data_IF_132936463473
#
_entry.id   IF_132936463473
#
_cell.length_a   1.000
_cell.length_b   1.000
_cell.length_c   1.000
_cell.angle_alpha   90.00
_cell.angle_beta   90.00
_cell.angle_gamma   90.00
#
_symmetry.space_group_name_H-M   'P 1'
#
loop_
_entity.id
_entity.type
_entity.pdbx_description
1 polymer ?
#
# COMPACT_ATOMS: atom_id res chain seq x y z
N UNK A 1 27.85 39.38 22.81
CA UNK A 1 28.00 40.14 24.24
C UNK A 1 26.41 40.56 24.38
N UNK A 2 26.04 40.13 25.16
CA UNK A 2 24.26 41.10 25.30
C UNK A 2 23.03 40.03 25.30
N UNK A 3 22.86 39.09 26.35
CA UNK A 3 21.91 38.66 26.69
C UNK A 3 20.60 39.36 26.77
N UNK A 4 19.41 38.80 26.29
CA UNK A 4 17.82 39.48 26.69
C UNK A 4 17.28 38.44 27.00
N UNK A 5 17.19 38.01 28.51
CA UNK A 5 16.43 37.20 29.79
C UNK A 5 14.87 38.10 29.93
N UNK A 6 14.01 37.86 28.55
CA UNK A 6 12.92 38.42 28.91
C UNK A 6 11.87 37.69 29.96
N UNK A 7 11.42 37.92 31.38
CA UNK A 7 10.37 37.40 31.97
C UNK A 7 9.16 37.78 31.80
N UNK A 8 8.26 36.60 31.48
CA UNK A 8 7.04 37.11 31.49
C UNK A 8 6.52 36.65 32.77
N UNK A 9 6.04 37.19 33.91
CA UNK A 9 5.41 37.52 34.81
C UNK A 9 3.97 37.99 34.54
N UNK A 10 2.79 37.28 35.04
CA UNK A 10 1.78 37.85 35.29
C UNK A 10 0.65 37.78 34.53
N UNK A 11 -0.36 37.00 34.12
CA UNK A 11 -1.33 36.38 33.45
C UNK A 11 -2.18 35.85 34.63
N UNK A 12 -2.95 36.35 35.67
CA UNK A 12 -3.24 35.82 36.63
C UNK A 12 -4.79 35.70 35.98
N UNK A 13 -5.36 34.22 35.93
CA UNK A 13 -6.49 34.17 35.69
C UNK A 13 -7.81 34.65 36.39
N UNK A 14 -8.66 35.65 36.26
CA UNK A 14 -9.91 35.86 37.16
C UNK A 14 -11.00 34.69 36.75
N UNK A 15 -11.10 33.61 37.82
CA UNK A 15 -12.05 33.06 38.16
C UNK A 15 -13.32 33.50 38.11
N UNK A 16 -14.14 33.04 37.25
CA UNK A 16 -15.48 33.41 37.21
C UNK A 16 -16.00 32.26 37.22
N UNK A 17 -16.78 32.56 38.61
CA UNK A 17 -17.31 31.09 39.23
C UNK A 17 -18.83 31.72 38.34
N UNK A 18 -19.06 30.57 37.37
CA UNK A 18 -20.13 30.80 37.26
C UNK A 18 -20.41 29.18 37.34
N UNK A 19 -21.70 29.30 38.32
CA UNK A 19 -22.58 28.15 39.38
C UNK A 19 -23.56 27.70 38.12
N UNK A 20 -23.82 26.26 37.93
CA UNK A 20 -24.65 25.31 38.20
C UNK A 20 -25.91 25.74 36.93
N UNK A 21 -25.75 24.19 36.65
CA UNK A 21 -27.12 23.45 35.93
C UNK A 21 -27.23 22.93 34.90
N UNK A 22 -25.87 22.68 34.12
CA UNK A 22 -25.44 21.73 32.96
C UNK A 22 -24.90 20.21 33.51
N UNK A 23 -24.97 20.02 34.48
CA UNK A 23 -23.83 19.04 35.09
C UNK A 23 -24.26 17.73 34.53
N UNK A 24 -25.17 17.33 33.92
CA UNK A 24 -25.92 15.87 33.75
C UNK A 24 -25.79 15.70 32.11
N UNK A 25 -25.37 16.70 31.44
CA UNK A 25 -25.93 16.53 29.92
C UNK A 25 -24.23 16.14 29.33
N UNK A 26 -23.20 16.69 30.03
CA UNK A 26 -21.69 16.93 29.43
C UNK A 26 -21.41 15.33 30.00
N UNK A 27 -21.79 14.82 31.15
CA UNK A 27 -21.06 13.51 31.46
C UNK A 27 -21.45 12.26 30.52
N UNK A 28 -23.17 12.59 30.24
CA UNK A 28 -23.34 11.41 29.21
C UNK A 28 -22.88 11.84 27.43
N UNK A 29 -22.30 13.04 27.28
CA UNK A 29 -21.88 12.85 26.03
C UNK A 29 -20.49 12.14 26.43
N UNK A 30 -19.57 12.70 27.37
CA UNK A 30 -18.09 11.64 27.69
C UNK A 30 -18.24 10.44 27.93
N UNK A 31 -19.49 10.23 28.28
CA UNK A 31 -19.70 8.28 28.32
C UNK A 31 -19.91 8.26 27.03
N UNK A 32 -20.70 8.50 26.02
CA UNK A 32 -20.56 8.06 24.78
C UNK A 32 -19.78 8.38 23.84
N UNK A 33 -18.87 9.71 24.05
CA UNK A 33 -17.56 9.38 23.72
C UNK A 33 -16.78 8.39 23.68
N UNK A 34 -16.35 7.85 24.56
CA UNK A 34 -15.68 7.28 25.78
C UNK A 34 -16.18 6.14 25.38
N UNK A 35 -17.49 5.76 25.31
CA UNK A 35 -17.97 4.19 24.37
C UNK A 35 -17.49 4.18 23.01
N UNK A 36 -17.38 5.10 22.37
CA UNK A 36 -17.23 5.05 20.54
C UNK A 36 -15.70 5.16 20.61
N UNK A 37 -14.73 5.87 21.08
CA UNK A 37 -13.59 5.39 21.15
C UNK A 37 -13.17 4.13 21.46
N UNK A 38 -13.48 3.82 22.66
CA UNK A 38 -13.29 2.24 22.60
C UNK A 38 -13.75 1.54 21.71
N UNK A 39 -14.75 1.54 21.28
CA UNK A 39 -15.19 0.63 20.62
C UNK A 39 -14.72 0.68 19.14
N UNK A 40 -14.22 2.09 18.60
CA UNK A 40 -12.97 2.35 17.63
C UNK A 40 -11.46 1.35 17.71
N UNK A 41 -11.28 1.55 18.96
CA UNK A 41 -9.99 0.65 19.41
C UNK A 41 -10.06 -0.55 19.56
N UNK A 42 -11.12 -0.85 20.07
CA UNK A 42 -11.10 -2.10 19.75
C UNK A 42 -11.39 -2.86 18.18
N UNK A 43 -12.15 -2.03 17.83
CA UNK A 43 -12.42 -2.11 16.08
C UNK A 43 -10.99 -2.15 15.05
N UNK A 44 -9.78 -1.04 15.35
CA UNK A 44 -8.44 -0.85 15.29
C UNK A 44 -7.65 -2.32 15.56
N UNK A 45 -7.82 -2.53 16.85
CA UNK A 45 -6.91 -3.94 17.62
C UNK A 45 -7.26 -4.99 17.09
N UNK A 46 -8.80 -5.47 16.35
CA UNK A 46 -9.03 -6.34 16.00
C UNK A 46 -8.46 -6.71 14.25
N UNK A 47 -8.16 -5.63 13.80
CA UNK A 47 -7.54 -5.65 12.55
C UNK A 47 -5.78 -6.04 11.89
N UNK A 48 -5.34 -5.53 13.65
CA UNK A 48 -3.87 -6.21 14.11
C UNK A 48 -3.17 -7.18 14.11
N UNK A 49 -4.12 -7.62 14.70
CA UNK A 49 -4.12 -10.07 15.66
C UNK A 49 -3.81 -10.61 14.78
N UNK A 50 -4.56 -10.42 13.83
CA UNK A 50 -4.83 -11.71 12.92
C UNK A 50 -4.08 -11.82 11.50
N UNK A 51 -2.74 -11.35 11.45
CA UNK A 51 -1.86 -12.05 10.28
C UNK A 51 0.13 -12.44 11.06
N UNK A 52 -0.38 -14.11 11.29
CA UNK A 52 0.82 -14.64 11.15
C UNK A 52 0.32 -16.38 10.51
N UNK A 53 0.36 -16.32 9.18
CA UNK A 53 0.24 -17.11 8.25
C UNK A 53 -1.25 -17.79 7.95
N UNK A 54 -1.40 -16.40 6.63
CA UNK A 54 -2.67 -16.60 5.51
C UNK A 54 -1.78 -15.71 4.31
N UNK A 55 -1.93 -16.43 3.28
CA UNK A 55 -1.47 -16.10 1.65
C UNK A 55 -3.03 -15.37 1.67
N UNK A 56 -2.14 -13.81 1.97
CA UNK A 56 -2.86 -11.97 1.82
C UNK A 56 -3.37 -12.38 0.28
N UNK A 57 -4.65 -12.65 0.14
CA UNK A 57 -5.39 -12.60 -0.74
C UNK A 57 -5.95 -10.86 -0.49
N UNK A 58 -4.86 -10.32 -1.07
CA UNK A 58 -4.68 -9.09 -1.63
C UNK A 58 -6.12 -8.56 -2.89
N UNK A 59 -7.63 -8.59 -2.25
CA UNK A 59 -8.25 -8.09 -3.46
C UNK A 59 -8.40 -6.28 -4.26
N UNK A 60 -7.25 -5.82 -3.58
CA UNK A 60 -6.86 -4.35 -3.92
C UNK A 60 -5.34 -4.04 -3.79
N UNK A 61 -5.01 -2.89 -4.90
CA UNK A 61 -3.55 -2.78 -5.30
C UNK A 61 -3.01 -2.44 -3.97
N UNK A 62 -1.94 -3.04 -2.97
CA UNK A 62 -1.39 -2.29 -2.39
C UNK A 62 -0.28 -0.93 -2.50
N UNK A 63 -0.42 -0.44 -1.39
CA UNK A 63 0.51 0.74 -1.08
C UNK A 63 2.11 0.72 -1.45
N UNK A 64 2.90 1.07 -2.32
CA UNK A 64 4.57 0.32 -2.07
C UNK A 64 5.07 1.68 -1.92
N UNK A 65 6.36 1.92 -1.29
CA UNK A 65 7.36 2.85 -0.63
C UNK A 65 8.45 2.30 -0.97
N UNK A 66 9.39 3.39 -0.72
CA UNK A 66 10.89 2.95 -0.86
C UNK A 66 11.29 1.69 0.30
N UNK A 67 10.67 2.13 1.30
CA UNK A 67 11.01 1.32 2.52
C UNK A 67 10.49 0.19 2.43
N UNK A 68 9.15 -0.18 1.77
CA UNK A 68 8.51 -1.30 1.76
C UNK A 68 8.69 -2.38 0.27
N UNK A 69 9.37 -1.88 -0.29
CA UNK A 69 9.23 -2.14 -1.68
C UNK A 69 10.46 -3.92 -1.83
N UNK A 70 11.21 -3.83 -1.54
CA UNK A 70 11.90 -4.80 -1.16
C UNK A 70 11.81 -5.88 -0.48
N UNK A 71 11.17 -5.49 0.34
CA UNK A 71 10.23 -6.72 1.27
C UNK A 71 8.73 -7.25 0.16
N UNK A 72 8.28 -6.40 -0.13
CA UNK A 72 6.52 -7.00 -0.88
C UNK A 72 7.36 -7.41 -2.19
N UNK A 73 8.93 -7.02 -3.02
CA UNK A 73 9.38 -7.84 -4.17
C UNK A 73 9.67 -9.22 -3.81
N UNK A 74 10.10 -8.99 -2.84
CA UNK A 74 10.97 -10.81 -2.07
C UNK A 74 9.52 -11.33 -1.90
N UNK A 75 8.15 -11.06 -0.85
CA UNK A 75 7.61 -11.95 -0.50
C UNK A 75 6.39 -12.30 -1.46
N UNK A 76 6.12 -11.86 -2.65
CA UNK A 76 5.40 -12.43 -4.06
C UNK A 76 6.09 -13.24 -4.90
N UNK A 77 5.51 -13.97 -5.10
CA UNK A 77 5.59 -14.64 -6.92
C UNK A 77 5.81 -13.53 -7.80
N UNK A 78 4.53 -13.18 -7.94
CA UNK A 78 4.33 -12.26 -9.24
C UNK A 78 3.57 -11.14 -8.36
N UNK A 79 4.59 -10.02 -8.36
CA UNK A 79 3.85 -8.58 -8.36
C UNK A 79 4.18 -8.01 -9.66
N UNK A 80 2.73 -6.91 -9.42
CA UNK A 80 2.65 -5.85 -10.63
C UNK A 80 2.69 -4.81 -9.85
N UNK A 81 3.56 -3.98 -10.49
CA UNK A 81 3.94 -2.46 -9.61
C UNK A 81 3.04 -1.50 -10.58
N UNK A 82 2.43 -0.35 -10.44
CA UNK A 82 1.76 0.37 -11.08
C UNK A 82 2.68 1.74 -10.42
N UNK A 83 3.44 2.38 -11.15
CA UNK A 83 4.51 3.34 -11.40
C UNK A 83 3.23 4.99 -11.54
N UNK A 84 3.11 5.63 -10.87
CA UNK A 84 2.00 6.78 -11.31
C UNK A 84 2.55 7.96 -10.01
N UNK A 85 2.03 9.14 -10.70
CA UNK A 85 1.55 10.31 -9.92
C UNK A 85 0.17 11.37 -9.82
N UNK A 86 -0.07 12.00 -8.83
CA UNK A 86 -1.23 12.48 -9.00
C UNK A 86 -1.30 13.40 -10.37
N UNK A 87 -0.73 14.15 -10.57
CA UNK A 87 -0.32 15.12 -11.72
C UNK A 87 -0.62 14.35 -13.21
N UNK A 88 -0.61 13.13 -13.07
CA UNK A 88 -0.39 12.29 -14.24
C UNK A 88 -1.87 11.82 -14.54
N UNK A 89 -2.49 12.52 -15.78
CA UNK A 89 -3.29 12.03 -16.84
C UNK A 89 -4.17 11.20 -16.96
N UNK A 90 -2.77 10.08 -17.82
CA UNK A 90 -3.03 8.52 -18.57
C UNK A 90 -2.96 8.02 -17.04
N UNK A 91 -2.42 8.32 -16.16
CA UNK A 91 -2.13 7.19 -15.49
C UNK A 91 -3.64 7.08 -14.39
N UNK A 92 -4.54 7.94 -14.28
CA UNK A 92 -6.01 7.58 -14.18
C UNK A 92 -6.80 6.99 -15.02
N UNK A 93 -6.37 6.67 -15.74
CA UNK A 93 -7.22 5.84 -16.70
C UNK A 93 -6.60 4.39 -16.97
N UNK A 94 -4.95 4.33 -16.39
CA UNK A 94 -4.54 3.06 -15.84
C UNK A 94 -4.80 2.89 -14.55
N UNK A 95 -5.97 3.81 -13.89
CA UNK A 95 -5.88 2.93 -12.37
C UNK A 95 -6.73 2.15 -11.88
N UNK A 96 -7.97 2.64 -12.64
CA UNK A 96 -8.85 1.63 -12.71
C UNK A 96 -8.78 -0.38 -12.90
N UNK A 97 -8.08 -0.03 -14.40
CA UNK A 97 -7.83 -0.99 -14.84
C UNK A 97 -6.93 -2.22 -13.89
N UNK A 98 -6.30 -1.15 -13.06
CA UNK A 98 -5.38 -2.15 -11.98
C UNK A 98 -6.04 -2.88 -11.08
N UNK A 99 -7.08 -1.84 -10.62
CA UNK A 99 -7.99 -2.08 -9.81
C UNK A 99 -8.36 -3.30 -10.01
N UNK A 100 -9.51 -3.36 -11.02
CA UNK A 100 -10.17 -4.57 -11.69
C UNK A 100 -9.43 -5.51 -11.72
N UNK A 101 -8.07 -5.70 -12.23
CA UNK A 101 -7.32 -6.95 -12.76
C UNK A 101 -6.69 -7.44 -11.15
N UNK A 102 -6.37 -6.72 -10.37
CA UNK A 102 -6.07 -7.21 -8.78
C UNK A 102 -6.94 -7.90 -8.06
N UNK A 103 -8.79 -7.58 -8.33
CA UNK A 103 -9.67 -8.36 -8.12
C UNK A 103 -10.22 -9.77 -8.79
N UNK A 104 -9.38 -9.66 -10.62
CA UNK A 104 -9.82 -10.85 -11.32
C UNK A 104 -8.63 -11.54 -10.83
N UNK A 105 -7.36 -11.07 -10.37
CA UNK A 105 -6.14 -12.15 -10.53
C UNK A 105 -5.61 -12.36 -9.22
N UNK A 106 -7.15 -12.12 -8.05
CA UNK A 106 -6.53 -12.46 -6.91
C UNK A 106 -6.05 -14.20 -6.53
N UNK A 107 -4.89 -13.96 -5.46
CA UNK A 107 -4.07 -15.35 -5.29
C UNK A 107 -3.70 -15.71 -6.65
N UNK A 108 -3.42 -15.67 -7.57
CA UNK A 108 -2.39 -15.74 -8.86
C UNK A 108 -1.21 -14.39 -8.90
N UNK A 109 -1.70 -13.16 -8.77
CA UNK A 109 -0.87 -12.10 -8.94
C UNK A 109 -0.86 -10.81 -7.90
N UNK A 110 0.09 -10.45 -7.13
CA UNK A 110 -0.49 -9.20 -6.35
C UNK A 110 -0.46 -7.71 -6.76
N UNK A 111 -0.49 -6.94 -6.71
CA UNK A 111 -0.63 -5.56 -7.71
C UNK A 111 -0.34 -4.69 -6.29
N UNK A 112 0.74 -3.47 -6.53
CA UNK A 112 0.82 -2.34 -6.30
C UNK A 112 1.28 -1.51 -6.87
N UNK A 113 0.61 -0.42 -5.78
CA UNK A 113 1.03 1.46 -6.59
C UNK A 113 2.25 2.03 -5.65
N UNK A 114 2.74 2.50 -6.66
CA UNK A 114 4.05 3.58 -6.22
C UNK A 114 3.98 4.92 -6.90
N UNK A 115 3.81 6.46 -5.93
CA UNK A 115 4.07 7.13 -6.48
C UNK A 115 5.33 7.65 -6.45
N UNK A 116 5.68 7.84 -7.84
CA UNK A 116 7.17 7.77 -8.02
C UNK A 116 7.44 9.74 -7.41
N UNK A 117 6.74 10.43 -6.84
CA UNK A 117 6.99 11.84 -6.25
C UNK A 117 7.24 11.45 -4.86
N UNK A 118 6.87 10.64 -4.47
CA UNK A 118 7.10 10.02 -3.07
C UNK A 118 8.31 9.29 -2.97
N UNK A 119 8.63 8.60 -3.35
CA UNK A 119 9.46 7.38 -3.70
C UNK A 119 10.44 7.28 -4.74
N UNK A 120 10.97 8.77 -4.89
CA UNK A 120 12.04 9.02 -5.77
C UNK A 120 13.40 7.07 -6.00
N UNK A 121 13.67 7.18 -5.10
CA UNK A 121 14.70 6.19 -4.91
C UNK A 121 14.48 4.75 -5.58
N UNK A 122 12.90 4.07 -5.57
CA UNK A 122 12.78 3.31 -6.26
C UNK A 122 12.73 3.29 -7.90
N UNK A 123 12.02 4.55 -8.07
CA UNK A 123 11.52 5.11 -9.52
C UNK A 123 13.24 4.80 -9.95
N UNK A 124 14.13 6.00 -9.66
CA UNK A 124 15.31 5.78 -9.83
C UNK A 124 16.09 4.14 -10.45
N UNK A 125 16.18 3.86 -9.31
CA UNK A 125 16.38 2.51 -9.01
C UNK A 125 16.12 1.37 -10.61
N UNK A 126 15.40 1.44 -11.08
CA UNK A 126 14.34 0.78 -11.78
C UNK A 126 14.21 1.94 -13.33
N UNK A 127 15.17 2.77 -13.02
CA UNK A 127 14.69 3.81 -14.32
C UNK A 127 13.87 3.99 -14.87
N UNK A 128 12.95 4.56 -13.85
CA UNK A 128 11.41 5.26 -14.37
C UNK A 128 11.44 6.24 -15.02
N UNK A 129 11.33 6.37 -16.29
CA UNK A 129 11.76 7.66 -17.07
C UNK A 129 10.20 8.25 -17.29
N UNK A 130 8.97 7.78 -17.13
CA UNK A 130 7.91 7.84 -17.59
C UNK A 130 6.97 7.40 -17.23
N UNK A 131 6.23 8.21 -17.17
CA UNK A 131 4.57 7.30 -16.35
C UNK A 131 3.29 7.52 -17.19
N UNK A 132 2.47 6.92 -17.10
CA UNK A 132 2.43 5.12 -16.22
C UNK A 132 3.20 4.44 -16.80
N UNK A 133 4.01 3.68 -15.87
CA UNK A 133 4.75 2.72 -16.14
C UNK A 133 4.58 0.80 -15.23
N UNK A 134 3.79 -0.08 -16.06
CA UNK A 134 3.77 -1.18 -15.09
C UNK A 134 4.68 -2.06 -15.20
N UNK A 135 5.45 -2.45 -14.49
CA UNK A 135 6.59 -3.50 -13.99
C UNK A 135 6.39 -4.68 -13.59
N UNK A 136 6.37 -5.86 -14.07
CA UNK A 136 5.96 -6.76 -13.31
C UNK A 136 7.50 -7.70 -13.01
N UNK A 137 7.24 -7.94 -11.77
CA UNK A 137 8.19 -8.60 -10.87
C UNK A 137 7.84 -10.33 -10.73
N UNK A 138 8.62 -11.14 -10.78
CA UNK A 138 8.61 -12.18 -10.63
C UNK A 138 9.55 -13.38 -9.94
N UNK A 139 9.34 -13.98 -8.50
CA UNK A 139 10.27 -14.24 -7.53
C UNK A 139 12.03 -13.20 -7.34
N UNK A 140 11.06 -12.12 -7.14
CA UNK A 140 11.91 -10.90 -6.21
C UNK A 140 13.14 -10.08 -7.56
N UNK A 141 12.43 -10.04 -9.12
CA UNK A 141 13.44 -10.00 -10.24
C UNK A 141 12.50 -8.79 -11.07
N UNK A 142 12.51 -7.86 -11.58
CA UNK A 142 11.63 -7.14 -13.15
C UNK A 142 12.24 -8.14 -13.72
N UNK A 143 11.06 -8.83 -14.45
CA UNK A 143 10.82 -9.79 -15.13
C UNK A 143 10.24 -8.99 -16.71
N UNK A 144 9.46 -7.99 -16.88
CA UNK A 144 8.77 -7.35 -17.67
C UNK A 144 8.35 -6.16 -17.53
N UNK A 145 7.45 -5.25 -17.99
CA UNK A 145 7.01 -4.06 -18.27
C UNK A 145 6.00 -3.66 -19.74
N UNK A 146 5.39 -2.56 -19.17
CA UNK A 146 4.79 -1.75 -20.08
C UNK A 146 4.89 -0.54 -20.18
N UNK A 147 5.57 0.34 -20.65
CA UNK A 147 6.00 2.10 -20.36
C UNK A 147 4.99 2.85 -21.53
N UNK A 148 3.89 3.49 -20.73
CA UNK A 148 2.71 4.06 -21.10
C UNK A 148 1.25 3.59 -20.79
N UNK A 149 0.26 4.46 -20.90
CA UNK A 149 -1.16 3.90 -20.58
C UNK A 149 -1.58 2.57 -21.51
N UNK A 150 -1.97 1.85 -20.98
CA UNK A 150 -2.34 0.74 -21.55
C UNK A 150 -4.02 0.14 -21.39
N UNK A 151 -4.26 -0.68 -22.41
CA UNK A 151 -5.87 -1.60 -22.62
C UNK A 151 -5.63 -2.33 -21.31
N UNK A 152 -6.56 -2.52 -20.69
CA UNK A 152 -6.84 -3.85 -19.55
C UNK A 152 -6.21 -5.24 -20.85
N UNK A 153 -6.89 -5.66 -21.98
CA UNK A 153 -6.35 -6.39 -22.65
C UNK A 153 -5.29 -7.15 -22.97
N UNK A 154 -4.51 -5.50 -23.05
CA UNK A 154 -2.95 -5.80 -23.49
C UNK A 154 -1.97 -6.31 -22.20
N UNK A 155 -2.36 -5.45 -21.05
CA UNK A 155 -1.71 -5.78 -19.81
C UNK A 155 -1.72 -7.14 -19.47
N UNK A 156 -3.57 -7.69 -19.38
CA UNK A 156 -3.78 -9.00 -19.42
C UNK A 156 -3.01 -10.28 -20.14
N UNK A 157 -2.68 -9.80 -21.35
CA UNK A 157 -2.11 -10.07 -22.68
C UNK A 157 -0.73 -10.70 -22.16
N UNK A 158 -0.23 -9.66 -21.42
CA UNK A 158 1.68 -9.70 -21.13
C UNK A 158 1.48 -10.22 -19.64
N UNK A 159 0.05 -10.20 -18.60
CA UNK A 159 0.51 -11.47 -17.28
C UNK A 159 0.04 -12.32 -17.64
N UNK A 160 -0.36 -13.03 -18.91
CA UNK A 160 -0.90 -14.17 -19.00
C UNK A 160 0.74 -14.93 -19.10
N UNK A 161 1.65 -14.51 -19.71
CA UNK A 161 2.90 -14.89 -20.16
C UNK A 161 3.57 -15.26 -18.97
N UNK A 162 3.49 -14.74 -17.52
CA UNK A 162 3.94 -14.85 -16.17
C UNK A 162 3.06 -16.13 -15.28
N UNK A 163 2.02 -15.83 -15.43
CA UNK A 163 1.14 -16.99 -14.86
C UNK A 163 1.42 -17.93 -15.25
N UNK A 164 0.72 -18.67 -16.37
CA UNK A 164 0.98 -19.64 -16.69
C UNK A 164 2.12 -20.39 -16.77
N UNK A 165 3.72 -19.86 -16.47
CA UNK A 165 4.64 -20.64 -16.37
C UNK A 165 5.08 -21.26 -15.39
N UNK A 166 4.02 -21.66 -14.33
CA UNK A 166 4.33 -22.19 -13.27
C UNK A 166 3.93 -23.70 -13.35
N UNK A 167 3.28 -24.19 -14.13
CA UNK A 167 2.99 -25.53 -14.91
C UNK A 167 3.90 -25.98 -15.66
N UNK A 168 5.18 -25.78 -15.73
CA UNK A 168 5.92 -26.53 -16.33
C UNK A 168 7.68 -26.99 -16.09
N UNK A 169 7.88 -26.78 -14.49
CA UNK A 169 9.27 -27.14 -14.29
C UNK A 169 9.50 -28.46 -13.04
N UNK A 170 8.64 -28.93 -13.10
CA UNK A 170 8.81 -30.58 -12.69
C UNK A 170 8.11 -32.07 -13.12
N UNK A 171 9.19 -31.80 -14.18
CA UNK A 171 8.64 -33.55 -14.47
C UNK A 171 9.81 -33.83 -16.17
N UNK A 172 11.36 -33.62 -16.14
CA UNK A 172 11.85 -34.77 -16.52
C UNK A 172 13.65 -34.45 -16.10
N UNK A 173 13.87 -35.27 -14.89
CA UNK A 173 15.06 -35.11 -15.05
C UNK A 173 15.43 -36.79 -14.21
N UNK A 174 14.39 -37.84 -14.72
CA UNK A 174 14.81 -39.06 -13.92
C UNK A 174 14.72 -40.27 -15.38
N UNK A 175 15.97 -40.74 -15.53
CA UNK A 175 15.92 -41.90 -16.54
C UNK A 175 16.81 -41.54 -17.70
N UNK A 176 17.92 -41.95 -17.90
CA UNK A 176 18.93 -43.15 -19.01
C UNK A 176 20.32 -42.95 -18.13
N UNK A 177 20.23 -44.22 -17.15
CA UNK A 177 21.55 -44.99 -17.38
C UNK A 177 21.28 -46.27 -18.05
N UNK A 178 22.03 -46.41 -18.24
CA UNK A 178 22.21 -47.89 -18.78
C UNK A 178 23.12 -48.15 -20.01
N UNK A 179 24.54 -48.38 -20.15
CA UNK A 179 25.67 -48.93 -21.02
C UNK A 179 26.84 -48.13 -20.99
#
# INVERSE_FOLDING_TARGET
>A
MIYFIGEYQGMRYYGNSINDRTSGHDEELERIMQRKMNEFSLRTKRNDESDQSATTTTTTPITLTDQNFSEMVGKHHLLIVDFWAPWCGPCRMVSPVITELSQELTGKAVFGKLNVDENPMIASTFGIQSIPTIAIFKNGKAVDGIIGAASKSHIMSKLSTHINNNSSTDINSSSSGIY
#
